data_IF_859289007465
#
_entry.id   IF_859289007465
#
_cell.length_a   1.000
_cell.length_b   1.000
_cell.length_c   1.000
_cell.angle_alpha   90.00
_cell.angle_beta   90.00
_cell.angle_gamma   90.00
#
_symmetry.space_group_name_H-M   'P 1'
#
loop_
_entity.id
_entity.type
_entity.pdbx_description
1 polymer ?
#
# COMPACT_ATOMS: atom_id res chain seq x y z
N UNK A 1 90.65 -10.34 -34.35
CA UNK A 1 92.09 -10.34 -33.47
C UNK A 1 91.49 -9.05 -32.54
N UNK A 2 91.60 -9.75 -31.34
CA UNK A 2 91.95 -8.75 -30.37
C UNK A 2 90.79 -7.67 -29.92
N UNK A 3 89.83 -7.52 -29.00
CA UNK A 3 89.92 -7.24 -27.83
C UNK A 3 90.03 -6.27 -27.30
N UNK A 4 88.61 -5.41 -26.92
CA UNK A 4 89.26 -4.20 -25.73
C UNK A 4 87.66 -4.16 -24.77
N UNK A 5 87.90 -4.69 -23.84
CA UNK A 5 86.24 -4.58 -22.51
C UNK A 5 86.91 -2.53 -22.12
N UNK A 6 85.73 -1.98 -21.63
CA UNK A 6 85.55 -1.12 -21.09
C UNK A 6 84.92 -1.20 -19.89
N UNK A 7 84.57 -1.20 -19.35
CA UNK A 7 83.58 -1.24 -17.90
C UNK A 7 83.51 0.13 -17.49
N UNK A 8 81.86 0.33 -17.50
CA UNK A 8 81.18 1.69 -17.20
C UNK A 8 80.34 1.22 -15.61
N UNK A 9 80.96 0.97 -15.00
CA UNK A 9 80.12 1.54 -13.63
C UNK A 9 78.92 2.30 -13.63
N UNK A 10 78.03 2.22 -13.54
CA UNK A 10 76.84 2.83 -12.94
C UNK A 10 76.25 2.96 -11.54
N UNK A 11 76.46 3.58 -10.68
CA UNK A 11 75.98 4.03 -9.72
C UNK A 11 74.58 3.99 -9.41
N UNK A 12 74.00 3.24 -8.77
CA UNK A 12 72.25 3.71 -8.43
C UNK A 12 71.63 4.37 -6.64
N UNK A 13 71.31 5.40 -7.66
CA UNK A 13 70.71 5.99 -6.13
C UNK A 13 69.85 5.48 -5.97
N UNK A 14 69.12 4.61 -4.84
CA UNK A 14 68.09 4.45 -4.30
C UNK A 14 66.89 5.76 -4.01
N UNK A 15 66.37 5.94 -4.28
CA UNK A 15 65.23 7.16 -4.17
C UNK A 15 64.24 6.27 -3.80
N UNK A 16 64.34 6.49 -2.37
CA UNK A 16 63.17 6.03 -0.95
C UNK A 16 62.26 6.56 -1.63
N UNK A 17 61.00 6.22 -2.05
CA UNK A 17 59.57 6.92 -2.30
C UNK A 17 58.89 6.73 -0.87
N UNK A 18 58.77 7.52 -0.49
CA UNK A 18 57.74 7.70 1.16
C UNK A 18 56.40 7.53 0.80
N UNK A 19 55.80 6.84 0.25
CA UNK A 19 54.39 6.57 0.16
C UNK A 19 53.42 6.65 1.33
N UNK A 20 52.66 8.27 1.58
CA UNK A 20 51.87 8.47 2.54
C UNK A 20 50.73 7.73 2.14
N UNK A 21 50.41 7.15 2.42
CA UNK A 21 48.93 6.34 2.74
C UNK A 21 47.99 7.02 3.69
N UNK A 22 47.50 8.13 3.11
CA UNK A 22 46.43 8.63 3.70
C UNK A 22 44.99 7.81 3.51
N UNK A 23 45.32 7.01 4.70
CA UNK A 23 44.16 6.09 4.91
C UNK A 23 43.11 6.70 4.84
N UNK A 24 41.94 7.06 4.08
CA UNK A 24 40.84 7.72 4.12
C UNK A 24 39.99 6.63 4.95
N UNK A 25 39.83 6.77 5.94
CA UNK A 25 38.61 5.79 6.88
C UNK A 25 36.90 6.52 6.70
N UNK A 26 36.52 5.68 5.39
CA UNK A 26 35.26 5.86 4.85
C UNK A 26 34.46 5.50 6.26
N UNK A 27 33.98 6.66 6.44
CA UNK A 27 32.86 6.36 7.81
C UNK A 27 31.78 6.07 7.20
N UNK A 28 31.53 4.90 7.53
CA UNK A 28 30.07 3.80 6.71
C UNK A 28 29.11 5.21 7.51
N UNK A 29 28.58 5.73 7.02
CA UNK A 29 27.07 6.45 6.89
C UNK A 29 26.20 5.34 7.39
N UNK A 30 25.38 5.22 8.66
CA UNK A 30 24.55 3.84 8.76
C UNK A 30 23.54 4.52 8.02
N UNK A 31 22.67 3.45 7.84
CA UNK A 31 21.10 3.86 7.48
C UNK A 31 20.23 3.26 8.28
N UNK A 32 19.37 4.29 8.71
CA UNK A 32 18.21 3.65 9.84
C UNK A 32 17.46 3.20 8.67
N UNK A 33 17.27 1.89 8.81
CA UNK A 33 15.86 1.09 7.95
C UNK A 33 14.52 0.65 8.86
N UNK A 34 13.55 1.41 8.44
CA UNK A 34 12.04 1.61 9.11
C UNK A 34 11.16 0.84 8.01
N UNK A 35 10.61 -0.09 8.67
CA UNK A 35 9.67 -0.77 7.60
C UNK A 35 7.67 -0.14 7.97
N UNK A 36 7.16 -0.37 7.19
CA UNK A 36 6.04 0.32 6.88
C UNK A 36 4.78 -0.64 6.11
N UNK A 37 3.79 -1.10 6.89
CA UNK A 37 3.04 -2.02 6.44
C UNK A 37 1.63 -1.51 6.33
N UNK A 38 1.13 -2.01 5.28
CA UNK A 38 -0.49 -1.76 4.87
C UNK A 38 -0.97 -2.81 4.64
N UNK A 39 -2.36 -3.20 4.73
CA UNK A 39 -3.12 -4.44 4.33
C UNK A 39 -4.43 -3.98 3.70
N UNK A 40 -4.79 -4.33 2.47
CA UNK A 40 -6.15 -3.89 2.08
C UNK A 40 -6.62 -5.98 2.50
N UNK A 41 -8.20 -5.30 2.87
CA UNK A 41 -8.80 -6.96 2.91
C UNK A 41 -10.45 -6.73 3.16
N UNK A 42 -11.06 -7.12 1.95
CA UNK A 42 -12.40 -6.28 1.67
C UNK A 42 -12.90 -6.65 3.47
N UNK A 43 -14.35 -5.79 3.98
CA UNK A 43 -14.88 -6.05 5.26
C UNK A 43 -16.20 -6.34 4.82
N UNK A 44 -16.62 -7.30 4.95
CA UNK A 44 -17.97 -7.58 4.58
C UNK A 44 -19.16 -6.66 5.33
N UNK A 45 -18.73 -6.43 7.05
CA UNK A 45 -19.39 -5.52 7.81
C UNK A 45 -19.65 -4.37 7.43
N UNK A 46 -18.66 -4.24 6.31
CA UNK A 46 -18.30 -2.38 6.10
C UNK A 46 -18.05 -1.95 4.03
N UNK A 47 -19.07 -2.36 3.76
CA UNK A 47 -18.54 -2.88 1.91
C UNK A 47 -18.01 -1.96 1.56
N UNK A 48 -18.70 -0.67 1.60
CA UNK A 48 -17.73 0.68 1.46
C UNK A 48 -16.83 1.32 1.16
N UNK A 49 -15.82 0.74 2.49
CA UNK A 49 -14.62 0.90 2.78
C UNK A 49 -13.59 0.33 2.37
N UNK A 50 -13.33 0.86 0.91
CA UNK A 50 -11.90 0.01 0.27
C UNK A 50 -10.82 0.98 0.65
N UNK A 51 -10.31 0.69 1.35
CA UNK A 51 -9.09 1.82 2.46
C UNK A 51 -7.70 0.58 2.94
N UNK A 52 -6.77 0.88 2.53
CA UNK A 52 -5.59 0.50 3.28
C UNK A 52 -5.32 0.41 4.80
N UNK A 53 -5.16 -0.44 5.95
CA UNK A 53 -5.21 -0.23 6.75
C UNK A 53 -3.83 -0.67 7.59
N UNK A 54 -3.48 0.50 7.69
CA UNK A 54 -1.66 0.48 8.30
C UNK A 54 -1.81 -0.60 9.42
N UNK A 55 -0.76 -1.58 8.82
CA UNK A 55 -0.44 -2.32 10.18
C UNK A 55 0.65 -2.40 11.02
N UNK A 56 1.38 -1.39 10.52
CA UNK A 56 2.55 -1.18 11.04
C UNK A 56 2.80 -0.95 12.59
N UNK A 57 3.42 -1.74 13.36
CA UNK A 57 3.27 -1.43 14.69
C UNK A 57 3.84 0.08 15.55
N UNK A 58 2.65 0.76 16.12
CA UNK A 58 3.03 2.09 16.20
C UNK A 58 4.13 1.90 17.22
N UNK A 59 5.52 2.78 17.42
CA UNK A 59 6.30 2.52 18.22
C UNK A 59 6.16 4.33 18.79
N UNK A 60 7.20 4.86 20.42
CA UNK A 60 7.04 6.11 20.57
C UNK A 60 6.12 6.72 21.07
N UNK A 61 5.32 7.68 20.07
CA UNK A 61 4.44 8.73 20.57
C UNK A 61 3.68 8.03 20.27
N UNK A 62 3.01 7.59 19.07
CA UNK A 62 1.87 7.22 19.01
C UNK A 62 1.51 5.97 19.57
N UNK A 63 2.26 5.18 20.15
CA UNK A 63 2.03 3.44 21.18
C UNK A 63 1.85 4.49 22.68
N UNK A 64 2.41 5.72 22.85
CA UNK A 64 2.02 5.89 24.62
C UNK A 64 0.27 7.03 24.53
N UNK A 65 0.15 7.50 23.37
CA UNK A 65 -0.92 8.34 22.94
C UNK A 65 -1.51 7.92 21.74
N UNK A 66 -2.07 6.54 21.72
CA UNK A 66 -2.79 6.27 20.63
C UNK A 66 -4.01 7.51 20.18
N UNK A 67 -4.69 7.79 21.31
CA UNK A 67 -5.98 8.65 20.98
C UNK A 67 -5.81 9.98 19.83
N UNK A 68 -4.77 10.29 20.31
CA UNK A 68 -3.98 11.19 19.69
C UNK A 68 -3.69 11.30 18.65
N UNK A 69 -2.58 10.20 18.00
CA UNK A 69 -2.42 10.10 16.85
C UNK A 69 -3.51 9.48 16.13
N UNK A 70 -5.14 8.90 16.53
CA UNK A 70 -6.10 8.56 15.80
C UNK A 70 -6.90 9.56 15.23
N UNK A 71 -6.43 10.58 16.40
CA UNK A 71 -7.80 11.83 15.82
C UNK A 71 -6.65 12.79 14.80
N UNK A 72 -5.56 12.73 14.65
CA UNK A 72 -4.44 13.10 13.69
C UNK A 72 -4.48 12.36 12.31
N UNK A 73 -4.64 11.10 12.31
CA UNK A 73 -4.81 10.21 11.28
C UNK A 73 -3.15 9.87 11.15
N UNK A 74 -2.22 10.15 12.50
CA UNK A 74 -0.77 9.83 11.83
C UNK A 74 -0.49 8.37 13.03
N UNK A 75 0.63 7.69 12.49
CA UNK A 75 1.32 6.82 12.85
C UNK A 75 2.80 6.96 12.89
N UNK A 76 3.26 6.11 14.04
CA UNK A 76 5.01 7.17 14.69
C UNK A 76 5.64 5.89 14.81
N UNK A 77 7.23 6.13 14.08
CA UNK A 77 8.20 4.81 14.17
C UNK A 77 9.43 5.84 15.19
N UNK A 78 9.99 4.92 16.21
CA UNK A 78 11.05 5.22 16.83
C UNK A 78 12.45 4.80 16.19
N UNK A 79 12.85 6.27 15.97
CA UNK A 79 14.49 6.09 15.12
C UNK A 79 15.37 6.22 16.82
N UNK A 80 15.77 4.37 16.51
CA UNK A 80 16.87 4.11 17.67
C UNK A 80 18.57 4.90 17.02
N UNK A 81 18.21 6.18 16.15
CA UNK A 81 19.37 7.01 16.11
C UNK A 81 20.03 6.33 17.36
N UNK A 82 21.57 6.07 17.08
CA UNK A 82 22.48 5.74 18.39
C UNK A 82 22.58 7.11 18.99
N UNK A 83 21.73 8.04 20.12
CA UNK A 83 21.78 8.87 20.65
C UNK A 83 22.62 9.93 19.56
N UNK A 84 21.90 10.89 19.38
CA UNK A 84 22.23 12.18 18.94
C UNK A 84 23.22 12.89 19.69
N UNK A 85 24.33 12.38 19.27
CA UNK A 85 25.13 12.86 20.77
C UNK A 85 25.46 14.38 21.45
N UNK A 86 25.97 14.54 22.66
CA UNK A 86 26.17 15.65 23.12
C UNK A 86 27.08 17.00 22.43
N UNK A 87 26.38 17.65 22.04
CA UNK A 87 27.09 18.40 20.99
C UNK A 87 27.17 19.85 21.51
N UNK A 88 27.72 21.08 21.16
CA UNK A 88 27.80 22.06 21.85
C UNK A 88 28.93 22.86 21.79
N UNK A 89 29.11 23.80 22.34
CA UNK A 89 28.46 24.60 23.29
C UNK A 89 26.97 25.19 22.48
N UNK A 90 25.85 25.52 22.97
CA UNK A 90 24.79 26.92 22.03
C UNK A 90 25.07 27.81 23.40
N UNK A 91 25.49 28.92 22.73
CA UNK A 91 25.25 30.41 23.05
C UNK A 91 23.89 31.04 23.58
N UNK A 92 24.01 31.64 24.54
CA UNK A 92 22.73 31.91 25.22
C UNK A 92 21.92 33.48 24.03
N UNK A 93 21.12 33.29 23.62
CA UNK A 93 20.39 34.24 22.59
C UNK A 93 20.97 34.04 21.23
N UNK A 94 21.80 33.41 21.08
CA UNK A 94 22.44 33.40 19.89
C UNK A 94 21.04 33.60 18.47
N UNK A 95 21.60 34.46 17.83
CA UNK A 95 20.89 35.17 16.39
C UNK A 95 20.94 34.31 15.23
N UNK A 96 21.72 33.35 14.67
CA UNK A 96 21.59 32.25 14.40
C UNK A 96 20.63 30.80 14.72
N UNK A 97 19.40 31.04 14.20
CA UNK A 97 18.68 29.63 14.54
C UNK A 97 19.45 28.50 14.70
N UNK A 98 20.39 28.33 13.54
CA UNK A 98 21.28 26.78 13.39
C UNK A 98 22.08 26.65 14.17
N UNK A 99 22.32 27.79 14.90
CA UNK A 99 23.59 27.34 16.27
C UNK A 99 22.74 27.12 17.59
N UNK A 100 21.24 26.67 17.43
CA UNK A 100 20.82 26.76 18.80
C UNK A 100 19.90 25.27 18.21
N UNK A 101 19.07 25.10 18.78
CA UNK A 101 18.09 23.67 19.02
C UNK A 101 16.99 24.04 17.88
N UNK A 102 16.91 23.38 16.77
CA UNK A 102 16.13 23.52 15.48
C UNK A 102 15.36 22.15 15.31
N UNK A 103 14.24 22.00 14.66
CA UNK A 103 13.95 21.07 14.04
C UNK A 103 13.18 21.16 12.61
N UNK A 104 13.45 20.84 11.68
CA UNK A 104 12.82 20.82 10.09
C UNK A 104 12.49 19.45 10.25
N UNK A 105 11.22 19.10 9.02
CA UNK A 105 10.95 17.36 8.97
C UNK A 105 10.56 17.13 7.26
N UNK A 106 10.82 16.64 6.20
CA UNK A 106 10.22 16.57 5.33
C UNK A 106 8.78 16.29 5.20
N UNK A 107 7.58 17.86 5.81
CA UNK A 107 6.03 17.75 5.92
C UNK A 107 5.55 17.60 4.05
N UNK A 108 6.15 17.91 3.32
CA UNK A 108 5.68 17.75 2.09
C UNK A 108 5.30 16.60 1.47
N UNK A 109 4.23 16.27 0.65
CA UNK A 109 3.51 15.04 0.42
C UNK A 109 4.78 14.60 -0.87
N UNK A 110 5.44 13.15 -0.86
CA UNK A 110 6.18 13.04 -1.64
C UNK A 110 5.26 11.81 -2.45
N UNK A 111 5.95 11.63 -3.37
CA UNK A 111 5.17 10.27 -4.45
C UNK A 111 6.09 9.27 -3.79
N UNK A 112 5.93 8.03 -3.91
CA UNK A 112 6.64 6.93 -3.68
C UNK A 112 5.95 6.01 -5.01
N UNK A 113 6.57 5.31 -5.68
CA UNK A 113 6.26 3.88 -6.27
C UNK A 113 6.36 2.94 -5.73
N UNK A 114 5.17 2.13 -5.42
CA UNK A 114 5.49 0.63 -5.18
C UNK A 114 5.25 -0.49 -6.18
N UNK A 115 5.90 -1.61 -6.38
CA UNK A 115 5.78 -2.52 -7.19
C UNK A 115 5.40 -3.59 -6.75
N UNK A 116 4.17 -4.27 -7.49
CA UNK A 116 3.80 -5.84 -7.00
C UNK A 116 5.25 -6.74 -7.51
N UNK A 117 4.97 -7.39 -6.33
CA UNK A 117 6.28 -8.69 -6.68
C UNK A 117 6.62 -9.75 -7.92
N UNK A 118 5.41 -9.97 -8.03
CA UNK A 118 5.22 -10.85 -8.77
C UNK A 118 5.15 -10.55 -10.56
N UNK A 119 3.84 -9.27 -10.69
CA UNK A 119 3.69 -8.86 -11.90
C UNK A 119 4.08 -7.94 -12.25
N UNK A 120 4.96 -7.31 -11.29
CA UNK A 120 5.75 -5.78 -11.41
C UNK A 120 4.67 -4.77 -11.82
N UNK A 121 3.29 -4.63 -11.61
CA UNK A 121 2.43 -3.57 -11.81
C UNK A 121 2.99 -2.54 -10.89
N UNK A 122 2.94 -1.16 -11.40
CA UNK A 122 3.70 0.26 -10.32
C UNK A 122 2.40 1.02 -10.38
N UNK A 123 2.22 0.98 -8.56
CA UNK A 123 1.15 1.87 -8.29
C UNK A 123 1.76 3.39 -7.72
N UNK A 124 0.83 4.22 -7.33
CA UNK A 124 1.74 5.64 -6.67
C UNK A 124 1.45 5.43 -5.74
N UNK A 125 1.61 5.65 -4.01
CA UNK A 125 1.43 6.10 -2.90
C UNK A 125 1.70 7.51 -2.22
N UNK A 126 1.12 8.53 -1.45
CA UNK A 126 2.62 9.10 -1.34
C UNK A 126 2.14 9.42 0.62
N UNK A 127 3.50 10.00 0.55
CA UNK A 127 3.65 9.91 2.25
C UNK A 127 4.65 11.21 2.32
N UNK A 128 3.97 11.26 4.33
CA UNK A 128 4.64 12.99 4.50
C UNK A 128 5.29 12.48 5.76
N UNK A 129 6.42 13.07 6.47
CA UNK A 129 6.38 13.43 8.16
C UNK A 129 5.54 14.11 8.48
N UNK A 130 4.40 14.02 9.49
CA UNK A 130 3.40 15.15 10.04
C UNK A 130 4.16 15.49 11.41
N UNK A 131 5.19 15.13 12.04
CA UNK A 131 5.48 15.48 13.35
C UNK A 131 6.73 15.07 13.74
N UNK A 132 7.63 15.39 14.72
CA UNK A 132 8.57 14.80 15.51
C UNK A 132 8.79 15.32 16.72
N UNK A 133 9.41 14.41 17.97
CA UNK A 133 9.59 14.51 18.67
C UNK A 133 10.38 13.35 19.62
N UNK A 134 10.90 13.48 20.70
CA UNK A 134 11.81 12.60 21.65
C UNK A 134 12.08 13.30 23.06
N UNK A 135 13.66 12.76 22.97
CA UNK A 135 13.49 13.08 24.76
C UNK A 135 15.13 14.04 24.24
N UNK A 136 15.01 15.14 24.66
CA UNK A 136 16.23 16.01 24.36
C UNK A 136 17.06 15.98 25.91
N UNK A 137 18.21 16.02 25.67
CA UNK A 137 19.06 15.67 26.95
C UNK A 137 20.12 16.29 26.76
N UNK A 138 20.38 17.39 28.11
CA UNK A 138 21.37 18.53 28.49
C UNK A 138 22.78 17.32 29.06
N UNK A 139 24.14 17.98 28.58
CA UNK A 139 24.92 17.67 29.34
C UNK A 139 25.10 17.81 31.02
N UNK A 140 24.72 19.04 31.58
CA UNK A 140 24.30 19.20 32.65
C UNK A 140 23.29 19.67 33.40
N UNK A 141 22.53 19.43 34.69
CA UNK A 141 21.37 19.45 35.14
C UNK A 141 21.15 21.09 34.64
N UNK A 142 19.31 21.00 34.07
CA UNK A 142 19.34 22.30 34.08
C UNK A 142 18.82 23.09 35.17
N UNK A 143 19.15 22.59 36.03
CA UNK A 143 19.24 23.57 37.75
C UNK A 143 20.22 24.10 37.64
N UNK A 144 21.75 23.74 37.32
CA UNK A 144 23.02 23.52 37.20
C UNK A 144 22.81 25.22 36.06
N UNK A 145 22.63 24.88 34.89
CA UNK A 145 22.73 25.82 33.82
C UNK A 145 21.99 27.18 34.30
N UNK A 146 20.61 27.02 35.17
CA UNK A 146 19.99 28.19 35.02
C UNK A 146 19.39 28.71 36.40
N UNK A 147 20.13 28.08 37.35
CA UNK A 147 20.13 28.85 38.67
C UNK A 147 18.83 28.46 39.53
N UNK A 148 17.97 27.52 38.74
CA UNK A 148 16.98 27.83 39.61
C UNK A 148 17.10 26.15 40.36
N UNK A 149 15.73 25.98 41.29
CA UNK A 149 15.60 25.05 42.63
C UNK A 149 14.76 24.23 41.53
N UNK A 150 14.15 24.00 40.70
CA UNK A 150 12.57 23.44 40.25
C UNK A 150 13.20 23.30 39.06
N UNK A 151 12.87 21.59 38.45
CA UNK A 151 13.45 20.91 37.18
C UNK A 151 12.15 21.42 36.32
N UNK A 152 11.21 21.87 36.69
CA UNK A 152 9.92 22.36 35.33
C UNK A 152 10.47 23.51 35.36
N UNK A 153 10.63 24.33 36.39
CA UNK A 153 10.71 25.42 35.76
C UNK A 153 11.93 25.90 35.10
N UNK A 154 12.77 25.10 35.62
CA UNK A 154 14.11 25.12 34.88
C UNK A 154 14.63 24.77 33.63
N UNK A 155 13.64 23.93 32.87
CA UNK A 155 13.57 23.78 31.25
C UNK A 155 12.97 24.74 30.93
N UNK A 156 12.12 25.69 31.45
CA UNK A 156 10.97 26.55 31.12
C UNK A 156 11.91 27.79 30.76
N UNK A 157 12.96 28.31 31.65
CA UNK A 157 13.61 29.69 31.63
C UNK A 157 14.82 29.75 30.58
N UNK A 158 15.16 27.88 30.54
CA UNK A 158 16.48 27.61 29.97
C UNK A 158 15.97 27.75 28.45
N UNK A 159 14.69 27.80 27.51
CA UNK A 159 14.28 28.15 26.51
C UNK A 159 13.37 29.02 26.07
N UNK A 160 13.20 29.81 27.63
CA UNK A 160 11.66 31.41 27.48
C UNK A 160 10.58 30.05 27.28
N UNK A 161 10.67 29.31 26.96
CA UNK A 161 8.99 28.68 27.02
C UNK A 161 9.61 27.35 27.52
N UNK A 162 8.20 26.29 27.79
CA UNK A 162 7.93 24.82 27.43
C UNK A 162 8.38 24.24 26.08
N UNK A 163 9.05 22.77 26.23
CA UNK A 163 9.54 22.43 24.98
C UNK A 163 8.15 21.12 25.16
N UNK A 164 6.86 21.25 25.54
CA UNK A 164 5.23 21.37 25.30
C UNK A 164 4.90 21.75 24.71
N UNK A 165 5.36 23.27 24.55
CA UNK A 165 4.45 24.60 23.64
C UNK A 165 5.55 24.66 22.34
N UNK A 166 5.30 23.96 21.11
CA UNK A 166 5.92 24.03 20.00
C UNK A 166 5.81 25.72 19.51
N UNK A 167 7.43 25.78 18.80
CA UNK A 167 7.36 27.32 17.84
C UNK A 167 6.73 27.10 16.70
N UNK A 168 6.17 28.27 16.69
CA UNK A 168 5.37 28.26 14.61
C UNK A 168 6.90 28.26 13.97
N UNK A 169 6.59 27.39 12.80
CA UNK A 169 5.17 26.71 12.45
C UNK A 169 4.51 25.37 12.71
N UNK A 170 5.18 24.76 13.89
CA UNK A 170 4.78 23.38 14.23
C UNK A 170 3.32 24.22 15.12
N UNK A 171 3.15 22.71 15.22
CA UNK A 171 2.08 23.01 16.10
C UNK A 171 2.09 21.96 17.66
N UNK A 172 1.69 22.30 18.81
CA UNK A 172 1.78 21.40 19.60
C UNK A 172 0.75 20.63 20.11
N UNK A 173 1.05 19.37 20.38
CA UNK A 173 0.02 18.47 20.33
C UNK A 173 -0.75 17.91 21.79
N UNK A 174 -0.45 18.28 23.26
CA UNK A 174 0.10 18.42 23.86
C UNK A 174 -0.15 17.77 25.16
N UNK A 175 0.48 17.16 25.33
CA UNK A 175 1.04 16.08 26.03
C UNK A 175 2.60 16.20 26.20
N UNK A 176 3.42 16.37 27.62
CA UNK A 176 4.43 15.70 27.74
C UNK A 176 4.44 14.89 29.16
N UNK A 177 5.02 13.57 29.05
CA UNK A 177 5.00 13.35 30.49
C UNK A 177 6.16 13.13 31.63
N UNK A 178 7.23 13.34 30.87
CA UNK A 178 8.61 13.18 31.71
C UNK A 178 9.36 14.03 31.50
N UNK A 179 10.02 14.92 32.54
CA UNK A 179 11.13 15.64 32.83
C UNK A 179 11.69 15.05 33.94
N UNK A 180 13.28 15.21 33.41
CA UNK A 180 14.42 15.17 34.49
C UNK A 180 15.00 16.08 34.61
N UNK A 181 16.69 15.88 35.28
CA UNK A 181 17.62 16.65 36.00
C UNK A 181 17.91 17.02 34.31
N UNK A 182 18.59 16.39 33.35
CA UNK A 182 19.20 16.71 31.92
C UNK A 182 17.83 16.72 30.89
N UNK A 183 16.94 16.22 30.79
CA UNK A 183 16.06 15.45 29.39
C UNK A 183 14.71 16.53 29.99
N UNK A 184 13.98 16.42 29.20
CA UNK A 184 12.53 16.63 28.34
C UNK A 184 11.85 16.14 27.19
N UNK A 185 11.08 15.11 27.45
CA UNK A 185 10.04 14.63 26.29
C UNK A 185 9.42 15.64 25.99
N UNK A 186 9.58 15.67 24.45
CA UNK A 186 8.83 17.05 23.74
C UNK A 186 7.89 16.10 22.20
N UNK A 187 7.23 16.58 21.40
CA UNK A 187 6.54 15.96 20.44
C UNK A 187 5.71 17.32 19.91
N UNK A 188 5.88 17.37 18.50
CA UNK A 188 5.24 18.94 17.70
C UNK A 188 4.60 18.18 16.29
N UNK A 189 3.73 18.46 16.02
CA UNK A 189 3.25 18.65 14.70
C UNK A 189 4.01 19.45 13.49
N UNK A 190 4.65 18.77 12.59
CA UNK A 190 5.18 19.75 11.50
C UNK A 190 4.36 19.58 10.79
N UNK A 191 3.17 20.99 10.01
CA UNK A 191 2.16 21.12 9.51
C UNK A 191 2.75 21.73 7.95
N UNK A 192 4.14 22.23 8.30
CA UNK A 192 4.74 22.67 6.62
C UNK A 192 6.39 22.52 6.98
N UNK A 193 6.79 21.81 5.78
CA UNK A 193 8.13 21.90 5.59
C UNK A 193 9.32 23.10 5.86
N UNK A 194 9.20 23.38 7.60
CA UNK A 194 9.79 24.86 7.71
C UNK A 194 10.89 24.64 9.13
N UNK A 195 10.98 25.53 9.58
CA UNK A 195 12.04 25.47 10.35
C UNK A 195 11.24 26.04 11.61
N UNK A 196 11.41 24.95 12.92
CA UNK A 196 11.11 24.90 14.28
C UNK A 196 11.85 25.07 14.96
N UNK A 197 12.58 26.63 15.76
CA UNK A 197 13.34 26.48 16.80
C UNK A 197 13.07 26.93 17.78
N UNK A 198 13.76 26.57 18.96
CA UNK A 198 13.99 27.71 20.14
C UNK A 198 15.23 28.23 20.97
N UNK A 199 15.26 29.25 21.17
CA UNK A 199 16.44 30.05 21.44
C UNK A 199 16.83 29.51 22.62
N UNK A 200 18.14 29.11 22.89
CA UNK A 200 18.47 29.08 24.16
C UNK A 200 18.52 30.67 24.79
N UNK A 201 18.31 30.75 26.44
CA UNK A 201 18.19 31.67 27.49
C UNK A 201 19.31 31.78 28.24
N UNK A 202 20.31 30.54 28.40
CA UNK A 202 21.23 30.18 29.18
C UNK A 202 22.08 29.61 27.87
N UNK A 203 23.58 29.95 28.68
CA UNK A 203 24.88 29.03 27.75
C UNK A 203 24.52 27.31 27.66
N UNK A 204 24.64 26.38 26.78
CA UNK A 204 23.99 25.12 27.27
C UNK A 204 25.28 24.73 26.45
N UNK A 205 26.33 24.05 27.14
CA UNK A 205 27.56 22.79 27.02
C UNK A 205 27.40 22.29 26.33
N UNK A 206 26.59 21.15 26.58
CA UNK A 206 25.73 20.44 25.27
C UNK A 206 24.24 19.74 25.43
N UNK A 207 24.05 19.52 23.99
CA UNK A 207 22.24 19.30 23.47
C UNK A 207 22.54 17.82 22.61
N UNK A 208 21.85 16.81 23.04
CA UNK A 208 22.06 15.91 22.31
C UNK A 208 20.13 15.64 22.33
N UNK A 209 19.44 14.36 21.79
CA UNK A 209 18.61 13.54 21.83
C UNK A 209 18.84 11.92 22.28
N UNK A 210 17.97 11.47 22.98
CA UNK A 210 17.95 10.04 23.51
C UNK A 210 17.34 8.99 22.46
N UNK A 211 16.34 9.80 21.74
CA UNK A 211 15.87 8.93 20.58
C UNK A 211 14.92 10.17 20.01
N UNK A 212 14.53 9.83 18.71
CA UNK A 212 13.55 10.34 18.03
C UNK A 212 12.51 9.67 17.41
N UNK A 213 11.39 10.52 18.05
CA UNK A 213 10.07 9.98 17.07
C UNK A 213 9.95 10.61 16.22
N UNK A 214 9.41 9.76 15.07
CA UNK A 214 8.56 11.14 14.08
C UNK A 214 7.53 10.00 13.44
N UNK A 215 6.35 11.27 13.42
CA UNK A 215 4.93 10.40 12.51
C UNK A 215 5.05 10.73 10.93
N UNK A 216 4.40 9.87 10.71
CA UNK A 216 3.98 10.04 8.94
C UNK A 216 2.44 9.78 8.78
N UNK A 217 2.21 10.10 7.73
CA UNK A 217 0.93 9.92 7.09
C UNK A 217 0.91 9.39 5.50
N UNK A 218 -0.23 8.42 5.43
CA UNK A 218 -0.08 7.72 3.66
C UNK A 218 -1.20 8.31 3.28
N UNK A 219 -1.91 8.49 1.50
CA UNK A 219 -1.97 8.27 0.71
C UNK A 219 -1.92 6.92 0.02
N UNK A 220 -3.07 6.07 0.19
CA UNK A 220 -2.94 4.69 -0.65
C UNK A 220 -3.61 4.98 -1.84
N UNK A 221 -3.00 4.25 -2.82
CA UNK A 221 -3.97 4.10 -4.09
C UNK A 221 -5.32 3.38 -3.63
N UNK A 222 -5.87 2.90 -4.46
CA UNK A 222 -7.53 2.61 -4.74
C UNK A 222 -7.46 1.17 -4.90
N UNK A 223 -7.53 0.47 -3.73
CA UNK A 223 -6.88 -1.07 -3.43
C UNK A 223 -7.66 -1.86 -4.94
N UNK A 224 -9.18 -1.29 -4.90
CA UNK A 224 -9.88 -2.23 -5.98
C UNK A 224 -9.31 -2.14 -7.41
N UNK A 225 -8.59 -1.37 -7.66
CA UNK A 225 -8.17 -1.24 -9.03
C UNK A 225 -6.15 -1.92 -9.04
N UNK A 226 -5.93 -2.41 -7.81
CA UNK A 226 -4.88 -3.09 -7.33
C UNK A 226 -4.99 -4.77 -7.61
N UNK A 227 -3.74 -5.66 -8.51
CA UNK A 227 -3.55 -6.66 -8.24
C UNK A 227 -3.81 -7.38 -6.86
N UNK A 228 -4.24 -8.87 -7.15
CA UNK A 228 -3.87 -9.09 -5.76
C UNK A 228 -2.58 -9.49 -5.50
N UNK A 229 -1.98 -9.41 -4.09
CA UNK A 229 -0.08 -9.59 -3.97
C UNK A 229 0.07 -8.37 -3.10
N UNK A 230 1.90 -8.97 -3.25
CA UNK A 230 2.17 -7.79 -2.37
C UNK A 230 3.09 -6.51 -3.24
N UNK A 231 3.28 -5.53 -2.39
CA UNK A 231 3.72 -4.17 -3.40
C UNK A 231 4.88 -3.54 -2.35
N UNK A 232 6.10 -3.54 -2.96
CA UNK A 232 7.07 -3.26 -2.08
C UNK A 232 7.91 -1.85 -2.75
N UNK A 233 8.00 -0.83 -2.16
CA UNK A 233 8.96 0.53 -2.52
C UNK A 233 9.69 0.68 -1.19
N UNK A 234 10.16 1.81 -1.69
CA UNK A 234 11.34 2.73 -0.77
C UNK A 234 11.37 3.99 -0.42
N UNK A 235 11.06 4.94 0.41
CA UNK A 235 11.44 6.15 0.60
C UNK A 235 12.86 6.49 1.23
N UNK A 236 13.91 6.75 0.55
CA UNK A 236 14.76 7.58 1.27
C UNK A 236 14.70 8.80 2.05
N UNK A 237 15.35 9.27 3.41
CA UNK A 237 15.46 10.81 3.36
C UNK A 237 17.06 10.82 3.57
N UNK A 238 17.25 12.18 3.67
CA UNK A 238 18.87 12.65 4.34
C UNK A 238 18.42 13.24 5.75
N UNK A 239 19.06 12.82 6.58
CA UNK A 239 19.23 13.87 8.19
C UNK A 239 20.69 14.30 8.39
N UNK A 240 20.46 15.38 8.45
CA UNK A 240 22.07 16.33 8.53
C UNK A 240 21.58 17.59 8.28
N UNK A 241 22.89 18.20 8.50
CA UNK A 241 22.78 19.51 8.31
C UNK A 241 22.25 19.86 6.89
N UNK A 242 20.94 20.77 6.43
CA UNK A 242 20.41 21.04 5.28
C UNK A 242 19.87 20.14 4.76
N UNK A 243 20.29 18.97 4.92
CA UNK A 243 19.01 17.76 4.86
C UNK A 243 17.39 18.28 4.57
N UNK A 244 16.50 16.58 4.52
CA UNK A 244 15.18 16.68 4.51
C UNK A 244 14.80 16.63 6.31
N UNK A 245 15.51 15.95 7.03
CA UNK A 245 15.60 16.14 8.50
C UNK A 245 16.84 16.98 9.10
N UNK A 246 16.42 18.32 9.31
CA UNK A 246 17.81 19.20 9.73
C UNK A 246 17.61 19.57 11.20
N UNK A 247 18.56 19.38 12.04
CA UNK A 247 18.42 19.41 13.62
C UNK A 247 19.14 21.02 14.00
N UNK A 248 19.57 21.38 12.68
CA UNK A 248 20.42 22.52 12.64
C UNK A 248 22.31 21.81 12.53
N UNK A 249 23.38 22.90 13.00
CA UNK A 249 25.04 22.58 13.33
C UNK A 249 24.65 22.13 14.01
N UNK A 250 24.49 22.22 15.24
CA UNK A 250 25.61 22.05 16.76
C UNK A 250 24.88 20.80 17.01
N UNK A 251 23.47 20.14 16.34
CA UNK A 251 23.52 18.88 16.61
C UNK A 251 23.20 17.91 15.49
N UNK A 252 24.09 17.27 15.34
CA UNK A 252 24.39 16.25 14.09
C UNK A 252 23.94 14.99 14.76
N UNK A 253 23.39 13.91 13.94
CA UNK A 253 23.09 12.78 13.49
C UNK A 253 24.33 11.95 13.73
N UNK A 254 24.72 10.38 13.82
CA UNK A 254 25.62 9.85 13.63
C UNK A 254 25.02 8.92 12.43
N UNK A 255 23.84 8.95 12.27
CA UNK A 255 23.77 8.71 10.55
C UNK A 255 23.00 9.51 9.82
N UNK A 256 23.10 9.76 8.77
CA UNK A 256 23.03 10.35 7.61
C UNK A 256 21.26 9.78 7.02
N UNK A 257 21.07 8.67 6.63
CA UNK A 257 20.11 8.29 6.03
C UNK A 257 18.78 7.67 6.67
N UNK A 258 17.86 7.69 6.35
CA UNK A 258 16.62 7.35 7.10
C UNK A 258 15.96 6.75 5.62
N UNK A 259 15.64 5.71 5.83
CA UNK A 259 15.12 4.68 4.56
C UNK A 259 13.43 4.24 5.36
N UNK A 260 12.32 4.46 4.33
CA UNK A 260 11.45 3.63 5.28
C UNK A 260 10.85 2.62 3.72
N UNK A 261 10.90 1.30 4.53
CA UNK A 261 10.21 0.07 3.53
C UNK A 261 9.10 0.13 3.14
N UNK A 262 8.37 -0.17 2.25
CA UNK A 262 6.71 0.11 2.46
C UNK A 262 6.64 -1.68 1.54
N UNK A 263 5.60 -1.95 2.58
CA UNK A 263 4.95 -2.83 1.80
C UNK A 263 3.51 -3.11 2.21
N UNK A 264 2.83 -3.01 0.97
CA UNK A 264 1.36 -3.15 0.95
C UNK A 264 0.99 -5.01 0.38
N UNK A 265 0.18 -4.92 1.09
CA UNK A 265 -0.42 -6.45 0.78
C UNK A 265 -1.99 -6.51 0.48
N UNK A 266 -2.58 -6.47 -0.72
CA UNK A 266 -3.74 -6.85 -1.13
C UNK A 266 -4.42 -8.56 -1.74
N UNK A 267 -5.59 -8.27 -0.61
CA UNK A 267 -6.10 -9.51 -0.46
C UNK A 267 -7.52 -9.19 -1.16
N UNK A 268 -7.67 -9.40 -2.19
CA UNK A 268 -9.19 -9.60 -3.30
C UNK A 268 -9.59 -11.20 -2.59
N UNK A 269 -11.31 -11.21 -2.74
CA UNK A 269 -12.16 -12.16 -2.68
C UNK A 269 -12.92 -11.83 -3.88
N UNK A 270 -12.84 -13.83 -4.77
CA UNK A 270 -13.90 -14.00 -5.38
C UNK A 270 -14.69 -14.74 -5.10
N UNK A 271 -15.72 -15.14 -5.02
CA UNK A 271 -16.84 -16.25 -5.10
C UNK A 271 -18.01 -16.52 -5.26
N UNK A 272 -18.41 -17.66 -5.72
CA UNK A 272 -19.53 -17.63 -6.49
C UNK A 272 -20.29 -18.91 -6.10
N UNK A 273 -21.11 -19.03 -5.55
CA UNK A 273 -21.96 -19.67 -4.74
C UNK A 273 -23.43 -19.85 -5.72
N UNK A 274 -23.60 -21.80 -6.05
CA UNK A 274 -24.76 -21.75 -6.79
C UNK A 274 -25.54 -22.66 -5.92
N UNK A 275 -26.96 -22.25 -6.12
CA UNK A 275 -28.13 -23.15 -5.19
C UNK A 275 -27.90 -24.31 -5.37
N UNK A 276 -28.27 -24.70 -4.07
CA UNK A 276 -28.38 -26.75 -4.08
C UNK A 276 -29.03 -26.90 -5.74
N UNK A 277 -28.68 -27.68 -6.31
CA UNK A 277 -29.25 -28.03 -7.38
C UNK A 277 -29.28 -27.49 -8.45
N UNK A 278 -28.61 -26.24 -8.44
CA UNK A 278 -28.06 -25.70 -10.12
C UNK A 278 -27.07 -25.40 -10.78
N UNK A 279 -26.38 -26.72 -10.36
CA UNK A 279 -26.15 -27.58 -11.17
C UNK A 279 -26.07 -28.50 -12.62
N UNK A 280 -28.00 -28.74 -12.49
CA UNK A 280 -28.57 -29.51 -13.25
C UNK A 280 -29.45 -28.53 -13.77
N UNK A 281 -29.70 -28.60 -15.26
CA UNK A 281 -30.33 -27.51 -15.89
C UNK A 281 -30.99 -27.90 -16.56
N UNK A 282 -32.73 -27.72 -17.10
CA UNK A 282 -33.35 -28.25 -17.70
C UNK A 282 -33.83 -27.09 -18.67
N UNK A 283 -33.95 -27.06 -19.80
CA UNK A 283 -34.16 -25.63 -20.60
C UNK A 283 -35.93 -26.18 -20.89
N UNK A 284 -36.82 -25.17 -20.65
CA UNK A 284 -38.08 -25.37 -20.73
C UNK A 284 -38.79 -23.77 -21.45
N UNK A 285 -39.98 -24.00 -22.28
CA UNK A 285 -40.64 -23.32 -22.99
C UNK A 285 -41.27 -22.22 -22.10
N UNK A 286 -41.24 -20.73 -22.26
CA UNK A 286 -42.04 -20.06 -21.54
C UNK A 286 -43.37 -20.24 -20.59
N UNK A 287 -43.70 -20.39 -20.13
CA UNK A 287 -45.08 -21.11 -19.05
C UNK A 287 -45.05 -22.53 -19.16
N UNK A 288 -44.05 -23.14 -19.12
CA UNK A 288 -43.69 -25.15 -19.27
C UNK A 288 -44.23 -25.01 -20.61
N UNK A 289 -44.46 -26.64 -20.89
CA UNK A 289 -44.58 -27.32 -21.63
C UNK A 289 -46.48 -27.66 -22.25
N UNK A 290 -46.74 -27.32 -20.90
CA UNK A 290 -48.60 -27.30 -21.13
C UNK A 290 -49.33 -26.38 -22.33
N UNK A 291 -48.35 -25.12 -23.04
CA UNK A 291 -49.37 -24.57 -23.69
C UNK A 291 -48.68 -25.13 -25.01
N UNK A 292 -47.85 -26.19 -25.13
CA UNK A 292 -47.40 -26.92 -26.58
C UNK A 292 -48.40 -28.39 -26.55
N UNK A 293 -48.35 -29.05 -25.24
CA UNK A 293 -49.38 -30.43 -25.21
C UNK A 293 -50.79 -30.19 -25.04
N UNK A 294 -51.30 -29.08 -24.51
CA UNK A 294 -52.68 -28.72 -24.24
C UNK A 294 -53.91 -27.82 -25.75
N UNK A 295 -52.45 -27.05 -26.19
CA UNK A 295 -53.27 -26.37 -27.76
C UNK A 295 -52.35 -26.53 -28.46
N UNK A 296 -51.27 -27.05 -28.94
CA UNK A 296 -50.78 -27.16 -29.99
C UNK A 296 -49.49 -25.97 -30.15
N UNK A 297 -49.44 -25.53 -29.18
CA UNK A 297 -48.55 -24.68 -29.51
C UNK A 297 -47.16 -24.40 -29.53
N UNK A 298 -46.06 -24.62 -31.05
CA UNK A 298 -45.11 -24.78 -30.46
C UNK A 298 -44.38 -23.83 -29.51
N UNK A 299 -42.99 -24.06 -29.02
CA UNK A 299 -42.14 -23.34 -28.05
C UNK A 299 -41.39 -22.00 -29.35
N UNK A 300 -41.21 -21.43 -28.79
CA UNK A 300 -40.68 -20.16 -29.64
C UNK A 300 -38.93 -20.06 -28.94
N UNK A 301 -39.13 -20.43 -28.04
CA UNK A 301 -37.52 -20.97 -27.50
C UNK A 301 -37.84 -21.99 -26.03
N UNK A 302 -36.18 -22.22 -26.05
CA UNK A 302 -36.20 -23.13 -24.38
C UNK A 302 -35.46 -22.35 -23.66
N UNK A 303 -35.70 -22.21 -22.30
CA UNK A 303 -34.70 -21.37 -21.75
C UNK A 303 -34.53 -21.83 -20.42
N UNK A 304 -33.55 -20.99 -19.80
CA UNK A 304 -33.38 -21.30 -18.18
C UNK A 304 -33.02 -20.31 -17.81
N UNK A 305 -33.27 -19.16 -17.08
CA UNK A 305 -32.23 -18.94 -15.71
C UNK A 305 -31.83 -19.26 -14.41
N UNK A 306 -30.89 -19.27 -14.12
CA UNK A 306 -30.05 -19.88 -12.84
C UNK A 306 -30.01 -18.83 -12.04
N UNK A 307 -30.04 -18.59 -10.84
CA UNK A 307 -29.57 -17.62 -9.60
C UNK A 307 -28.01 -18.19 -9.76
N UNK A 308 -27.10 -17.25 -9.02
CA UNK A 308 -25.95 -17.65 -8.25
C UNK A 308 -25.96 -16.52 -7.38
N UNK A 309 -25.12 -16.29 -6.36
CA UNK A 309 -24.50 -14.92 -5.48
C UNK A 309 -22.77 -15.19 -5.69
N UNK A 310 -22.97 -14.18 -5.85
CA UNK A 310 -21.41 -13.51 -5.71
C UNK A 310 -20.99 -12.61 -4.52
N UNK A 311 -19.51 -12.85 -4.12
CA UNK A 311 -19.03 -12.09 -3.67
C UNK A 311 -17.55 -11.70 -3.94
N UNK A 312 -17.21 -10.59 -4.17
CA UNK A 312 -16.16 -9.73 -4.80
C UNK A 312 -15.40 -8.81 -4.54
N UNK A 313 -14.20 -8.13 -4.30
CA UNK A 313 -13.51 -7.58 -4.71
C UNK A 313 -12.55 -6.97 -5.77
N UNK A 314 -12.61 -8.32 -6.29
CA UNK A 314 -11.31 -8.39 -7.28
C UNK A 314 -12.06 -7.78 -8.32
N UNK A 315 -11.45 -7.82 -9.43
CA UNK A 315 -11.40 -7.59 -10.98
C UNK A 315 -11.70 -9.26 -11.55
N UNK A 316 -12.31 -9.43 -12.36
CA UNK A 316 -12.59 -11.05 -13.08
C UNK A 316 -12.54 -10.99 -13.95
N UNK A 317 -12.33 -12.29 -14.77
CA UNK A 317 -13.01 -12.56 -16.43
C UNK A 317 -13.98 -13.76 -15.91
N UNK A 318 -14.87 -13.76 -17.58
CA UNK A 318 -15.88 -14.84 -17.75
C UNK A 318 -15.25 -16.18 -18.63
N UNK A 319 -14.74 -17.22 -18.63
CA UNK A 319 -14.85 -18.49 -19.95
C UNK A 319 -15.74 -19.34 -19.39
N UNK A 320 -16.06 -19.43 -21.04
CA UNK A 320 -16.56 -21.02 -20.95
C UNK A 320 -15.57 -22.12 -21.33
N UNK A 321 -16.01 -23.55 -21.02
CA UNK A 321 -15.67 -24.84 -21.21
C UNK A 321 -16.85 -25.70 -21.77
N UNK A 322 -17.05 -26.18 -23.08
CA UNK A 322 -17.99 -27.17 -23.23
C UNK A 322 -17.73 -28.51 -23.70
N UNK A 323 -18.59 -29.60 -23.50
CA UNK A 323 -18.32 -30.69 -24.04
C UNK A 323 -18.58 -30.50 -25.41
N UNK A 324 -19.89 -29.75 -26.22
CA UNK A 324 -19.76 -30.13 -27.55
C UNK A 324 -19.55 -28.73 -28.29
N UNK A 325 -19.80 -28.18 -28.93
CA UNK A 325 -19.47 -26.74 -29.47
C UNK A 325 -19.85 -26.49 -31.50
N UNK A 326 -20.41 -25.41 -31.51
CA UNK A 326 -21.19 -24.99 -32.76
C UNK A 326 -20.43 -23.32 -32.34
N UNK A 327 -19.55 -23.23 -33.35
CA UNK A 327 -19.80 -22.10 -33.87
C UNK A 327 -18.65 -21.33 -32.69
N UNK A 328 -19.11 -19.93 -31.90
CA UNK A 328 -18.80 -19.68 -31.12
C UNK A 328 -19.24 -19.43 -29.83
N UNK A 329 -19.45 -20.93 -29.64
CA UNK A 329 -20.97 -20.81 -28.65
C UNK A 329 -21.26 -22.86 -28.09
N UNK A 330 -21.39 -23.07 -26.68
CA UNK A 330 -21.54 -24.35 -26.83
C UNK A 330 -22.78 -24.84 -27.29
N UNK A 331 -22.84 -26.34 -27.09
CA UNK A 331 -23.81 -26.78 -27.66
C UNK A 331 -24.49 -27.97 -26.92
N UNK A 332 -25.71 -28.48 -26.91
CA UNK A 332 -25.90 -30.05 -26.78
C UNK A 332 -26.33 -31.11 -27.57
N UNK A 333 -26.10 -32.06 -27.46
CA UNK A 333 -25.93 -33.33 -28.14
C UNK A 333 -27.39 -34.27 -28.51
N UNK A 334 -27.89 -34.35 -29.24
CA UNK A 334 -28.63 -35.72 -29.26
C UNK A 334 -27.85 -36.97 -29.08
N UNK A 335 -29.05 -37.81 -28.21
CA UNK A 335 -28.39 -38.81 -27.42
C UNK A 335 -28.04 -40.20 -28.88
N UNK A 336 -29.13 -40.12 -30.03
CA UNK A 336 -28.98 -40.92 -30.59
C UNK A 336 -28.17 -40.62 -31.86
N UNK A 337 -28.51 -39.48 -32.67
CA UNK A 337 -28.65 -38.84 -33.87
C UNK A 337 -26.95 -38.44 -34.06
N UNK A 338 -26.38 -37.62 -32.86
CA UNK A 338 -25.04 -36.93 -32.61
C UNK A 338 -25.22 -35.47 -33.11
N UNK A 339 -26.73 -35.25 -33.54
CA UNK A 339 -27.27 -33.80 -33.59
C UNK A 339 -26.70 -33.13 -32.60
N UNK A 340 -26.48 -31.58 -33.07
CA UNK A 340 -25.65 -30.74 -32.25
C UNK A 340 -26.22 -29.51 -32.83
N UNK A 341 -27.49 -29.11 -31.35
CA UNK A 341 -27.73 -27.80 -31.05
C UNK A 341 -27.23 -26.48 -29.89
N UNK A 342 -26.41 -25.34 -31.19
CA UNK A 342 -26.21 -24.28 -30.54
C UNK A 342 -26.80 -24.02 -29.40
N UNK A 343 -26.00 -24.21 -27.83
CA UNK A 343 -27.09 -23.45 -26.42
C UNK A 343 -26.03 -21.66 -26.16
N UNK A 344 -26.86 -21.22 -26.76
CA UNK A 344 -26.61 -19.49 -26.16
C UNK A 344 -26.56 -19.11 -24.65
N UNK A 345 -25.52 -18.47 -24.21
CA UNK A 345 -25.33 -18.18 -22.83
C UNK A 345 -24.80 -17.08 -22.70
N UNK A 346 -25.41 -16.48 -21.41
CA UNK A 346 -25.48 -15.12 -20.74
C UNK A 346 -25.53 -14.83 -19.23
N UNK A 347 -24.78 -13.68 -19.40
CA UNK A 347 -24.65 -13.71 -17.35
C UNK A 347 -25.40 -12.06 -17.21
N UNK A 348 -26.16 -12.10 -15.93
CA UNK A 348 -26.54 -10.35 -15.70
C UNK A 348 -25.78 -10.86 -14.60
N UNK A 349 -25.12 -9.61 -13.79
CA UNK A 349 -24.57 -9.18 -13.16
C UNK A 349 -25.08 -8.55 -12.11
N UNK A 350 -24.83 -8.44 -10.10
CA UNK A 350 -25.43 -7.03 -10.11
C UNK A 350 -25.17 -6.28 -9.82
N UNK A 351 -25.84 -4.70 -9.60
CA UNK A 351 -25.43 -3.43 -9.13
C UNK A 351 -24.14 -3.16 -8.30
N UNK A 352 -23.26 -2.63 -9.20
CA UNK A 352 -21.96 -1.82 -8.42
C UNK A 352 -20.82 -3.06 -9.19
N UNK A 353 -21.19 -4.25 -10.04
CA UNK A 353 -20.53 -4.86 -11.50
C UNK A 353 -20.03 -4.16 -12.29
N UNK A 354 -19.25 -3.64 -13.25
CA UNK A 354 -19.39 -3.55 -14.59
C UNK A 354 -18.39 -4.50 -15.64
N UNK A 355 -18.54 -3.95 -16.69
CA UNK A 355 -17.85 -4.45 -17.95
C UNK A 355 -16.71 -3.35 -17.92
N UNK A 356 -15.61 -4.00 -19.14
CA UNK A 356 -14.63 -2.95 -19.24
C UNK A 356 -14.54 -1.67 -19.44
N UNK A 357 -15.85 -1.36 -20.20
CA UNK A 357 -16.93 0.31 -20.68
C UNK A 357 -17.20 0.71 -19.55
N UNK A 358 -17.10 0.11 -18.15
CA UNK A 358 -18.35 1.03 -16.87
C UNK A 358 -19.75 0.65 -17.35
N UNK A 359 -19.64 -0.57 -18.18
CA UNK A 359 -21.88 -0.71 -18.82
C UNK A 359 -22.37 -1.87 -17.56
N UNK A 360 -23.22 -1.93 -16.56
CA UNK A 360 -23.54 -2.58 -15.67
C UNK A 360 -23.98 -3.49 -16.78
N UNK A 361 -23.97 -4.83 -16.48
CA UNK A 361 -24.01 -6.06 -16.95
C UNK A 361 -25.36 -6.57 -16.97
N UNK A 362 -25.70 -6.99 -18.40
CA UNK A 362 -27.06 -7.33 -18.19
C UNK A 362 -27.63 -7.87 -19.47
N UNK A 363 -27.84 -9.73 -19.20
CA UNK A 363 -27.97 -10.62 -20.22
C UNK A 363 -26.18 -10.32 -21.33
N UNK A 364 -25.31 -10.39 -20.73
CA UNK A 364 -23.98 -10.05 -21.53
C UNK A 364 -23.83 -11.84 -22.48
N UNK A 365 -23.59 -11.38 -23.38
CA UNK A 365 -23.37 -13.32 -24.03
C UNK A 365 -22.13 -13.45 -23.73
N UNK A 366 -21.63 -14.70 -23.15
CA UNK A 366 -20.68 -15.81 -22.91
C UNK A 366 -20.40 -16.50 -23.91
N UNK A 367 -18.83 -15.72 -24.69
CA UNK A 367 -18.42 -16.77 -25.70
C UNK A 367 -17.08 -17.50 -25.44
N UNK A 368 -17.03 -18.45 -26.35
CA UNK A 368 -15.88 -19.57 -26.28
C UNK A 368 -14.40 -18.89 -26.52
N UNK A 369 -14.31 -17.41 -27.21
CA UNK A 369 -13.00 -16.97 -27.31
C UNK A 369 -12.90 -15.71 -25.90
N UNK A 370 -13.88 -15.62 -25.32
CA UNK A 370 -13.99 -14.84 -24.51
C UNK A 370 -14.06 -13.12 -24.68
N UNK A 371 -14.56 -12.85 -26.04
CA UNK A 371 -14.99 -11.63 -25.95
C UNK A 371 -16.23 -11.17 -25.46
N UNK A 372 -15.49 -9.95 -24.94
CA UNK A 372 -16.85 -9.01 -24.24
C UNK A 372 -16.98 -9.76 -22.56
N UNK A 373 -16.55 -11.14 -22.45
CA UNK A 373 -16.30 -11.02 -20.82
C UNK A 373 -14.81 -10.91 -20.95
N UNK A 374 -13.71 -10.49 -20.76
CA UNK A 374 -12.77 -10.35 -20.32
C UNK A 374 -12.39 -9.41 -19.35
N UNK A 375 -13.41 -8.42 -19.11
CA UNK A 375 -12.76 -7.90 -17.33
C UNK A 375 -14.63 -7.06 -16.94
N UNK A 376 -14.35 -7.94 -15.67
CA UNK A 376 -15.68 -7.58 -14.58
C UNK A 376 -15.16 -6.66 -13.56
N UNK A 377 -15.29 -5.85 -13.42
CA UNK A 377 -14.63 -4.97 -12.28
C UNK A 377 -15.64 -4.11 -11.27
N UNK A 378 -15.54 -4.35 -9.59
CA UNK A 378 -16.51 -3.85 -8.32
C UNK A 378 -16.12 -2.73 -8.43
N UNK A 379 -17.13 -1.24 -8.35
CA UNK A 379 -17.26 -0.32 -7.68
C UNK A 379 -16.72 -0.06 -6.62
N UNK A 380 -17.04 -1.18 -5.96
CA UNK A 380 -16.67 -1.63 -4.23
C UNK A 380 -16.85 -3.34 -3.53
N UNK A 381 -16.30 -3.52 -2.69
CA UNK A 381 -16.85 -4.99 -2.77
C UNK A 381 -18.48 -5.09 -2.41
N UNK A 382 -18.39 -6.88 -2.91
CA UNK A 382 -19.82 -6.99 -2.81
C UNK A 382 -19.87 -8.17 -2.30
N UNK A 383 -21.16 -8.41 -1.32
CA UNK A 383 -21.11 -9.75 -0.54
C UNK A 383 -22.54 -10.13 -0.93
N UNK A 384 -22.14 -11.32 -1.05
CA UNK A 384 -23.77 -12.48 -1.41
C UNK A 384 -24.52 -11.81 -2.44
N UNK A 385 -23.87 -11.10 -3.65
CA UNK A 385 -25.33 -10.45 -4.05
C UNK A 385 -25.97 -11.52 -5.36
N UNK A 386 -26.91 -11.47 -5.38
CA UNK A 386 -27.79 -11.84 -6.96
C UNK A 386 -27.36 -11.66 -8.00
N UNK A 387 -26.94 -13.16 -8.87
CA UNK A 387 -26.43 -12.92 -10.50
C UNK A 387 -27.28 -13.69 -11.30
N UNK A 388 -27.31 -13.89 -12.54
CA UNK A 388 -27.95 -14.60 -13.11
C UNK A 388 -27.59 -15.36 -14.46
N UNK A 389 -27.26 -16.39 -14.54
CA UNK A 389 -26.40 -16.99 -15.78
C UNK A 389 -28.12 -17.29 -16.32
N UNK A 390 -27.60 -16.77 -17.86
CA UNK A 390 -29.00 -17.47 -19.04
C UNK A 390 -28.65 -18.17 -19.80
N UNK A 391 -29.52 -19.25 -19.83
CA UNK A 391 -29.47 -20.57 -20.96
C UNK A 391 -30.51 -20.60 -22.03
N UNK A 392 -30.20 -20.21 -23.26
CA UNK A 392 -31.48 -20.48 -24.19
C UNK A 392 -31.03 -20.68 -25.55
N UNK A 393 -32.10 -21.87 -26.32
CA UNK A 393 -31.70 -22.75 -27.37
C UNK A 393 -32.94 -21.46 -28.57
N UNK A 394 -32.69 -20.75 -29.33
CA UNK A 394 -33.05 -20.01 -30.33
C UNK A 394 -33.71 -20.31 -31.48
N UNK A 395 -35.10 -20.04 -31.45
CA UNK A 395 -36.44 -20.53 -32.10
C UNK A 395 -35.92 -21.09 -33.26
N UNK A 396 -35.16 -20.78 -33.97
CA UNK A 396 -34.44 -22.23 -35.40
C UNK A 396 -33.97 -23.30 -35.13
N UNK A 397 -33.61 -23.48 -33.80
CA UNK A 397 -33.25 -24.66 -33.57
C UNK A 397 -34.08 -25.16 -32.76
N UNK A 398 -35.07 -24.80 -32.15
CA UNK A 398 -35.69 -25.31 -31.25
C UNK A 398 -37.58 -25.85 -32.25
N UNK A 399 -37.56 -25.64 -33.24
CA UNK A 399 -38.30 -25.86 -34.31
C UNK A 399 -37.55 -27.28 -34.89
N UNK A 400 -36.68 -27.17 -34.85
CA UNK A 400 -35.89 -28.50 -35.72
C UNK A 400 -35.72 -29.82 -35.16
N UNK A 401 -35.68 -29.49 -32.92
CA UNK A 401 -35.54 -30.17 -31.63
C UNK A 401 -37.23 -30.91 -32.07
N UNK A 402 -37.96 -30.36 -32.05
CA UNK A 402 -39.88 -30.59 -32.19
C UNK A 402 -40.28 -31.24 -33.11
N UNK A 403 -39.46 -31.81 -34.03
CA UNK A 403 -39.69 -32.62 -35.03
C UNK A 403 -40.73 -33.62 -35.09
N UNK A 404 -41.42 -33.82 -36.14
CA UNK A 404 -42.94 -34.52 -35.38
C UNK A 404 -42.29 -36.19 -35.56
N UNK A 405 -43.32 -37.01 -34.20
CA UNK A 405 -42.88 -38.50 -34.47
C UNK A 405 -41.77 -38.79 -33.84
N UNK A 406 -40.67 -37.91 -33.41
CA UNK A 406 -39.35 -38.80 -32.62
C UNK A 406 -39.00 -37.88 -31.43
N UNK A 407 -38.99 -38.92 -30.92
CA UNK A 407 -38.36 -38.81 -28.86
C UNK A 407 -36.87 -38.07 -28.69
N UNK A 408 -36.25 -36.82 -29.04
CA UNK A 408 -34.96 -36.58 -28.95
C UNK A 408 -34.82 -36.10 -27.75
N UNK A 409 -33.71 -36.17 -27.17
CA UNK A 409 -32.76 -36.02 -25.53
C UNK A 409 -31.80 -35.04 -25.96
N UNK A 410 -31.27 -33.91 -26.08
CA UNK A 410 -30.52 -33.29 -26.06
C UNK A 410 -29.67 -33.21 -24.61
N UNK A 411 -28.26 -33.36 -24.38
CA UNK A 411 -28.02 -33.21 -23.31
C UNK A 411 -26.11 -32.69 -23.74
N UNK A 412 -25.50 -31.64 -22.72
CA UNK A 412 -24.39 -31.91 -22.86
C UNK A 412 -23.89 -30.73 -21.16
N UNK A 413 -22.56 -30.99 -21.20
CA UNK A 413 -21.75 -30.19 -19.99
C UNK A 413 -21.35 -28.89 -20.65
N UNK A 414 -21.40 -27.88 -19.39
CA UNK A 414 -20.85 -26.43 -19.40
C UNK A 414 -20.52 -26.30 -18.35
N UNK A 415 -18.94 -25.83 -18.55
CA UNK A 415 -18.40 -25.34 -17.29
C UNK A 415 -18.21 -23.46 -17.39
N UNK A 416 -18.54 -23.01 -16.30
CA UNK A 416 -18.53 -22.09 -16.26
C UNK A 416 -17.33 -20.78 -15.55
N UNK A 417 -16.16 -20.38 -15.97
CA UNK A 417 -14.93 -20.42 -14.98
C UNK A 417 -14.89 -18.95 -15.17
N UNK A 418 -14.70 -18.51 -13.63
CA UNK A 418 -14.83 -16.93 -13.18
C UNK A 418 -13.16 -17.05 -12.50
N UNK A 419 -12.30 -16.28 -13.50
CA UNK A 419 -11.29 -16.17 -13.15
C UNK A 419 -10.92 -14.69 -12.46
N UNK A 420 -10.16 -14.86 -11.35
CA UNK A 420 -9.68 -13.65 -10.79
C UNK A 420 -8.28 -12.61 -11.52
N UNK A 421 -8.70 -11.83 -12.24
CA UNK A 421 -7.64 -11.47 -13.05
C UNK A 421 -5.99 -11.30 -11.69
N UNK A 422 -4.94 -11.11 -11.86
CA UNK A 422 -4.35 -11.57 -10.99
C UNK A 422 -2.92 -10.31 -11.77
#
# INVERSE_FOLDING_TARGET
MMNLWTAFQLLRTRAILIGCWLSVSAMKAGAIVLPITATFNPEPGNPLKNEFKNTTPNQGFCRDYPEICRAHNIFSLRSHVGGVPLNGPIEANHADIRAGAMIKTPAAWRNLSVRHRETGEEVMLEVRIAGMGGVYDLSHSVMELTGTTDLRVGHRVLWGSSWATAPSPCVSIGRNSYYGYTGFAFFWLTPEEQVCSKQAKFPIPGLGYRYLDFTYQLRTPDPLKMSTGIYEGTQVYTIMPGGDFDLGDIVAPTDSIIQLDFTLTVEHALKVDVPPGGNQIELVPQGGWQGWLNQGRKPVRLFRDQTFTISTSSRFKMRLECQYIVGNTCALREAKSADLVPLQMGVSLPNGLTDASGQSVNRLPLRLDGSGSELFQPGFYLDRKPGTLHFEIAREHVESMLSEGVRKTYSGDVTVIWDSEV
#
